data_IF_834815049684
#
_entry.id   IF_834815049684
#
_cell.length_a   1.000
_cell.length_b   1.000
_cell.length_c   1.000
_cell.angle_alpha   90.00
_cell.angle_beta   90.00
_cell.angle_gamma   90.00
#
_symmetry.space_group_name_H-M   'P 1'
#
loop_
_entity.id
_entity.type
_entity.pdbx_description
1 polymer ?
#
# COMPACT_ATOMS: atom_id res chain seq x y z
N UNK A 1 -20.79 3.15 18.65
CA UNK A 1 -19.15 3.17 18.46
C UNK A 1 -19.01 2.47 17.51
N UNK A 2 -18.45 2.89 16.40
CA UNK A 2 -18.22 2.69 15.42
C UNK A 2 -16.50 1.67 15.92
N UNK A 3 -16.15 0.73 15.69
CA UNK A 3 -15.40 -0.35 16.20
C UNK A 3 -15.05 -0.57 14.49
N UNK A 4 -13.54 -0.40 14.64
CA UNK A 4 -12.78 -0.54 13.73
C UNK A 4 -11.85 -1.50 14.30
N UNK A 5 -11.86 -2.73 12.91
CA UNK A 5 -11.04 -4.03 13.31
C UNK A 5 -10.27 -4.24 12.34
N UNK A 6 -8.69 -4.29 12.45
CA UNK A 6 -7.96 -4.15 11.72
C UNK A 6 -7.80 -6.01 11.65
N UNK A 7 -7.56 -6.69 10.55
CA UNK A 7 -7.21 -8.35 10.84
C UNK A 7 -6.58 -8.53 9.65
N UNK A 8 -6.11 -9.40 9.29
CA UNK A 8 -5.35 -10.68 8.46
C UNK A 8 -6.16 -10.86 7.15
N UNK A 9 -5.85 -10.47 6.10
CA UNK A 9 -7.12 -10.62 4.92
C UNK A 9 -6.74 -12.43 4.59
N UNK A 10 -7.36 -12.58 4.38
CA UNK A 10 -8.11 -14.17 3.56
C UNK A 10 -8.27 -14.39 2.32
N UNK A 11 -8.04 -15.34 1.82
CA UNK A 11 -8.48 -16.02 0.40
C UNK A 11 -10.09 -15.28 -0.31
N UNK A 12 -10.75 -15.29 0.80
CA UNK A 12 -12.05 -15.23 0.79
C UNK A 12 -12.47 -13.10 0.59
N UNK A 13 -11.49 -12.28 1.07
CA UNK A 13 -11.38 -11.30 0.92
C UNK A 13 -10.79 -10.63 -0.51
N UNK A 14 -10.52 -11.46 -1.19
CA UNK A 14 -10.37 -10.60 -2.68
C UNK A 14 -11.37 -10.12 -3.40
N UNK A 15 -12.70 -10.23 -3.16
CA UNK A 15 -14.26 -9.31 -4.24
C UNK A 15 -13.68 -8.33 -3.13
N UNK A 16 -14.06 -7.92 -1.98
CA UNK A 16 -13.82 -6.90 -1.35
C UNK A 16 -12.25 -6.51 -1.36
N UNK A 17 -11.57 -6.80 -1.24
CA UNK A 17 -10.27 -5.69 -1.40
C UNK A 17 -9.97 -5.49 -3.23
N UNK A 18 -10.48 -6.17 -3.90
CA UNK A 18 -10.60 -5.33 -5.61
C UNK A 18 -11.18 -4.41 -5.62
N UNK A 19 -12.46 -4.35 -4.73
CA UNK A 19 -13.55 -3.57 -4.38
C UNK A 19 -13.14 -2.07 -3.74
N UNK A 20 -12.39 -2.41 -3.15
CA UNK A 20 -11.57 -1.40 -2.12
C UNK A 20 -10.75 -0.72 -2.85
N UNK A 21 -9.23 -1.38 -3.49
CA UNK A 21 -8.41 -0.90 -4.19
C UNK A 21 -8.87 -0.21 -5.17
N UNK A 22 -9.81 -0.46 -5.61
CA UNK A 22 -10.24 0.43 -7.23
C UNK A 22 -11.01 1.70 -6.45
N UNK A 23 -12.00 1.70 -5.57
CA UNK A 23 -12.13 2.71 -4.85
C UNK A 23 -11.64 3.85 -4.57
N UNK A 24 -10.42 3.32 -3.57
CA UNK A 24 -9.14 4.02 -2.81
C UNK A 24 -8.26 4.42 -3.77
N UNK A 25 -8.04 3.99 -4.87
CA UNK A 25 -7.43 4.35 -6.34
C UNK A 25 -8.23 5.34 -6.70
N UNK A 26 -9.32 5.42 -6.89
CA UNK A 26 -10.25 6.34 -7.75
C UNK A 26 -10.55 7.64 -7.06
N UNK A 27 -10.66 7.73 -5.65
CA UNK A 27 -11.02 8.61 -4.87
C UNK A 27 -9.41 9.60 -4.59
N UNK A 28 -8.46 9.08 -4.99
CA UNK A 28 -7.05 9.69 -4.72
C UNK A 28 -6.53 9.77 -6.39
N UNK A 29 -6.58 9.60 -6.75
CA UNK A 29 -5.66 9.36 -8.89
C UNK A 29 -6.85 9.49 -9.62
N UNK A 30 -7.91 9.27 -9.45
CA UNK A 30 -9.16 8.89 -10.67
C UNK A 30 -9.18 10.16 -11.85
N UNK A 31 -8.53 11.56 -11.13
CA UNK A 31 -9.36 12.85 -12.22
C UNK A 31 -7.62 12.72 -12.98
N UNK A 32 -6.66 12.21 -12.36
CA UNK A 32 -4.99 12.14 -13.24
C UNK A 32 -5.20 11.67 -14.64
N UNK A 33 -6.43 10.88 -14.60
CA UNK A 33 -6.07 9.71 -16.19
C UNK A 33 -7.44 9.68 -17.00
N UNK A 34 -7.44 9.71 -17.91
CA UNK A 34 -8.51 8.89 -19.04
C UNK A 34 -8.79 7.66 -18.55
N UNK A 35 -10.50 7.49 -19.07
CA UNK A 35 -11.68 6.47 -18.29
C UNK A 35 -11.05 5.62 -19.09
N UNK A 36 -10.21 5.49 -20.04
CA UNK A 36 -9.80 4.03 -20.61
C UNK A 36 -8.84 3.77 -20.00
N UNK A 37 -7.86 4.33 -19.70
CA UNK A 37 -6.26 4.10 -18.98
C UNK A 37 -6.89 4.13 -17.78
N UNK A 38 -7.51 4.18 -17.11
CA UNK A 38 -7.88 4.42 -15.68
C UNK A 38 -8.98 2.71 -15.42
N UNK A 39 -9.22 2.46 -16.37
CA UNK A 39 -9.93 1.07 -16.57
C UNK A 39 -9.24 -0.18 -16.53
N UNK A 40 -8.05 0.27 -17.88
CA UNK A 40 -7.22 -0.88 -17.88
C UNK A 40 -6.42 -0.90 -16.86
N UNK A 41 -5.94 -0.39 -15.89
CA UNK A 41 -4.93 0.07 -15.03
C UNK A 41 -5.80 -0.68 -13.71
N UNK A 42 -7.07 -0.36 -13.36
CA UNK A 42 -8.21 -1.22 -12.22
C UNK A 42 -8.41 -2.72 -12.71
N UNK A 43 -8.46 -3.15 -13.96
CA UNK A 43 -8.72 -4.00 -14.31
C UNK A 43 -7.45 -5.17 -13.84
N UNK A 44 -6.10 -4.67 -14.67
CA UNK A 44 -4.64 -5.12 -14.37
C UNK A 44 -4.05 -5.28 -12.83
N UNK A 45 -4.13 -4.06 -11.94
CA UNK A 45 -3.96 -4.00 -10.58
C UNK A 45 -4.95 -4.26 -9.53
N UNK A 46 -5.87 -3.82 -9.74
CA UNK A 46 -7.41 -4.40 -8.62
C UNK A 46 -8.82 -4.85 -8.87
N UNK A 47 -8.06 -5.91 -9.51
CA UNK A 47 -9.44 -7.07 -9.68
C UNK A 47 -9.44 -8.05 -8.97
N UNK A 48 -10.42 -9.12 -8.75
CA UNK A 48 -10.13 -9.83 -7.94
C UNK A 48 -8.91 -10.87 -7.73
N UNK A 49 -8.84 -11.28 -9.31
CA UNK A 49 -7.67 -12.21 -9.66
C UNK A 49 -6.49 -11.74 -9.54
N UNK A 50 -5.90 -10.33 -9.44
CA UNK A 50 -5.10 -9.57 -8.85
C UNK A 50 -4.95 -9.98 -7.54
N UNK A 51 -6.13 -9.41 -6.50
CA UNK A 51 -6.21 -9.88 -5.19
C UNK A 51 -5.78 -11.36 -4.24
N UNK A 52 -6.85 -12.41 -5.69
CA UNK A 52 -6.23 -13.79 -5.33
C UNK A 52 -5.02 -14.47 -5.13
N UNK A 53 -4.50 -13.89 -6.48
CA UNK A 53 -2.63 -13.80 -6.46
C UNK A 53 -2.18 -13.37 -5.29
N UNK A 54 -2.00 -12.53 -5.05
CA UNK A 54 -1.37 -11.66 -3.94
C UNK A 54 -1.69 -12.36 -2.57
N UNK A 55 -2.94 -12.75 -2.42
CA UNK A 55 -2.93 -13.48 -1.19
C UNK A 55 -2.73 -14.73 -1.35
N UNK A 56 -2.33 -15.69 -2.10
CA UNK A 56 -2.10 -16.78 -2.30
C UNK A 56 -0.45 -16.70 -2.13
N UNK A 57 -0.09 -15.93 -2.40
CA UNK A 57 1.52 -15.67 -2.29
C UNK A 57 2.13 -15.50 -1.27
N UNK A 58 2.84 -16.66 -0.62
CA UNK A 58 3.37 -16.63 0.56
C UNK A 58 4.07 -15.84 1.03
N UNK A 59 5.06 -14.86 0.30
CA UNK A 59 5.66 -13.78 0.34
C UNK A 59 5.20 -12.32 0.51
N UNK A 60 3.75 -12.60 0.16
CA UNK A 60 3.36 -11.16 0.58
C UNK A 60 2.20 -11.36 1.74
N UNK A 61 1.55 -10.74 2.49
CA UNK A 61 0.94 -10.02 3.54
C UNK A 61 -0.15 -9.42 3.36
N UNK A 62 -1.50 -9.30 3.47
CA UNK A 62 -2.43 -8.48 3.67
C UNK A 62 -3.43 -8.28 4.60
N UNK A 63 -3.60 -6.80 4.80
CA UNK A 63 -4.81 -6.79 6.11
C UNK A 63 -5.77 -5.94 5.25
N UNK A 64 -6.57 -6.43 6.42
CA UNK A 64 -7.87 -5.21 6.08
C UNK A 64 -8.48 -4.86 7.26
N UNK A 65 -8.51 -3.47 6.91
CA UNK A 65 -9.10 -2.82 7.96
C UNK A 65 -11.01 -2.51 7.90
N UNK A 66 -11.81 -2.91 9.29
CA UNK A 66 -13.33 -3.23 8.10
C UNK A 66 -14.00 -2.09 9.92
N UNK A 67 -15.36 -1.79 9.56
CA UNK A 67 -16.01 -0.80 10.06
C UNK A 67 -17.71 -1.14 9.79
N UNK A 68 -18.21 -1.60 11.06
CA UNK A 68 -19.55 -1.94 11.01
C UNK A 68 -19.69 -2.98 9.56
N UNK A 69 -18.63 -4.27 9.78
CA UNK A 69 -18.93 -5.25 8.23
C UNK A 69 -18.58 -4.72 7.41
N UNK A 70 -17.56 -3.33 6.85
CA UNK A 70 -17.23 -2.83 5.76
C UNK A 70 -15.57 -2.57 5.05
N UNK A 71 -15.37 -3.05 4.43
CA UNK A 71 -13.45 -2.57 4.13
C UNK A 71 -13.79 -0.79 4.36
N UNK A 72 -13.05 -0.86 5.03
CA UNK A 72 -12.62 0.71 4.34
C UNK A 72 -11.55 1.38 4.25
N UNK A 73 -10.40 0.05 4.80
CA UNK A 73 -9.01 0.50 4.39
C UNK A 73 -8.13 -0.81 4.15
N UNK A 74 -7.11 -0.91 3.77
CA UNK A 74 -6.16 -2.21 3.69
C UNK A 74 -4.76 -1.59 2.93
N UNK A 75 -3.50 -2.64 3.85
CA UNK A 75 -2.51 -2.83 3.54
C UNK A 75 -1.53 -4.09 2.81
N UNK A 76 -0.91 -4.00 1.93
CA UNK A 76 -0.30 -4.87 1.40
C UNK A 76 1.80 -5.03 1.52
N UNK A 77 1.96 -6.02 2.29
CA UNK A 77 3.63 -6.28 2.13
C UNK A 77 3.95 -7.11 1.73
N UNK A 78 5.25 -7.30 1.34
CA UNK A 78 6.05 -8.16 0.87
C UNK A 78 7.67 -7.70 0.51
N UNK A 79 8.33 -8.87 -0.48
CA UNK A 79 9.87 -8.19 -0.84
C UNK A 79 9.62 -6.90 -1.95
N UNK A 80 10.37 -6.27 -1.58
CA UNK A 80 10.89 -4.77 -2.28
C UNK A 80 10.83 -5.37 -3.56
N UNK A 81 10.02 -4.73 -4.65
CA UNK A 81 10.39 -4.67 -6.30
C UNK A 81 10.65 -3.10 -6.72
N UNK A 82 10.60 -2.38 -5.78
CA UNK A 82 10.98 -1.02 -6.06
C UNK A 82 12.34 -0.84 -6.88
N UNK A 83 12.42 -0.02 -8.05
CA UNK A 83 13.45 0.47 -9.26
C UNK A 83 14.62 1.05 -8.63
N UNK A 84 15.25 0.54 -7.17
CA UNK A 84 16.26 1.53 -7.04
C UNK A 84 17.66 0.53 -7.17
N UNK A 85 18.82 1.22 -7.76
CA UNK A 85 20.18 0.19 -7.52
C UNK A 85 20.31 -0.24 -6.01
N UNK A 86 19.97 0.17 -5.11
CA UNK A 86 20.30 -0.40 -3.40
C UNK A 86 19.01 -1.28 -2.95
N UNK A 87 17.91 -0.92 -3.78
CA UNK A 87 16.55 -2.72 -3.31
C UNK A 87 17.06 -3.44 -3.59
N UNK A 88 16.72 -4.40 -3.46
CA UNK A 88 16.67 -5.94 -3.46
C UNK A 88 15.56 -6.73 -3.10
N UNK A 89 15.11 -8.18 -3.19
CA UNK A 89 13.80 -9.03 -2.57
C UNK A 89 14.08 -8.90 -1.42
N UNK A 90 15.52 -9.04 -0.77
CA UNK A 90 15.56 -9.07 0.41
C UNK A 90 14.96 -8.00 1.26
N UNK A 91 15.14 -6.67 1.04
CA UNK A 91 14.07 -5.61 1.53
C UNK A 91 13.18 -6.09 2.14
N UNK A 92 12.02 -5.63 2.38
CA UNK A 92 10.58 -5.49 2.69
C UNK A 92 10.09 -4.08 2.12
N UNK A 93 9.15 -4.13 1.57
CA UNK A 93 8.16 -2.73 1.45
C UNK A 93 6.71 -3.27 1.53
N UNK A 94 6.47 -1.93 2.18
CA UNK A 94 4.86 -1.60 2.32
C UNK A 94 4.70 -1.03 0.84
N UNK A 95 4.10 -2.24 0.28
CA UNK A 95 3.37 -2.03 -1.53
C UNK A 95 2.15 -0.72 -1.21
N UNK A 96 1.39 -1.25 -0.47
CA UNK A 96 -0.27 -0.50 -0.60
C UNK A 96 -0.49 -0.15 0.86
N UNK A 97 -1.01 1.11 0.77
CA UNK A 97 -1.24 1.55 2.03
C UNK A 97 -2.90 2.62 1.92
N UNK A 98 -3.67 1.95 1.71
CA UNK A 98 -5.05 2.97 1.60
C UNK A 98 -6.15 2.88 1.79
N UNK A 99 -6.82 3.90 2.39
CA UNK A 99 -7.94 4.24 3.45
C UNK A 99 -9.18 5.01 2.42
N UNK A 100 -10.32 4.84 2.42
CA UNK A 100 -11.22 5.47 2.07
C UNK A 100 -11.31 6.95 2.51
N UNK A 101 -11.34 8.20 2.11
CA UNK A 101 -11.59 9.18 2.44
C UNK A 101 -12.40 9.47 3.36
N UNK A 102 -13.68 8.73 3.49
CA UNK A 102 -14.11 9.13 5.17
C UNK A 102 -13.91 8.40 5.86
N UNK A 103 -13.01 7.27 6.18
CA UNK A 103 -11.91 6.68 6.92
C UNK A 103 -10.09 7.51 7.58
N UNK A 104 -10.02 8.38 7.03
CA UNK A 104 -8.76 9.18 7.26
C UNK A 104 -9.01 9.67 8.39
N UNK A 105 -7.77 10.06 9.21
CA UNK A 105 -7.89 11.00 9.98
C UNK A 105 -8.06 10.45 11.52
N UNK A 106 -8.49 9.24 11.36
CA UNK A 106 -9.20 8.36 12.53
C UNK A 106 -8.42 7.19 13.16
N UNK A 107 -6.37 7.27 12.52
CA UNK A 107 -5.51 6.57 13.20
C UNK A 107 -5.82 5.13 12.53
N UNK A 108 -6.70 5.08 12.03
CA UNK A 108 -6.71 3.40 11.08
C UNK A 108 -5.39 3.27 10.06
N UNK A 109 -4.95 4.14 8.96
CA UNK A 109 -3.69 4.50 8.52
C UNK A 109 -2.39 3.75 9.22
N UNK A 110 -2.42 4.55 10.32
CA UNK A 110 -1.46 4.14 11.81
C UNK A 110 -1.67 2.91 11.78
N UNK A 111 -2.48 2.49 12.51
CA UNK A 111 -2.87 1.04 12.85
C UNK A 111 -2.44 0.06 11.50
N UNK A 112 -2.73 0.07 10.21
CA UNK A 112 -2.27 -0.44 9.51
C UNK A 112 -0.94 -0.67 9.13
N UNK A 113 -0.37 0.36 9.62
CA UNK A 113 1.01 0.58 9.07
C UNK A 113 1.33 -0.18 9.97
N UNK A 114 1.48 -0.08 11.03
CA UNK A 114 2.47 -0.57 12.29
C UNK A 114 2.33 -2.37 12.44
N UNK A 115 0.95 -3.27 11.64
CA UNK A 115 0.54 -4.27 11.95
C UNK A 115 1.33 -4.61 10.40
N UNK A 116 1.83 -3.93 8.89
CA UNK A 116 2.34 -4.29 8.45
C UNK A 116 4.27 -4.21 7.98
N UNK A 117 4.42 -3.20 9.31
CA UNK A 117 5.64 -3.11 9.76
C UNK A 117 6.44 -4.42 10.67
N UNK A 118 5.42 -4.38 11.76
CA UNK A 118 5.27 -5.48 12.09
C UNK A 118 5.95 -6.94 11.77
N UNK A 119 4.86 -7.39 10.90
CA UNK A 119 5.15 -8.26 9.70
C UNK A 119 6.48 -8.15 9.07
N UNK A 120 6.85 -7.04 8.33
CA UNK A 120 8.27 -7.45 7.74
C UNK A 120 9.29 -7.22 8.38
N UNK A 121 9.28 -7.51 9.69
CA UNK A 121 10.09 -7.16 10.51
C UNK A 121 10.14 -8.18 11.23
N UNK A 122 9.40 -9.71 11.25
CA UNK A 122 9.00 -10.20 12.24
C UNK A 122 10.91 -11.16 12.08
N UNK A 123 11.38 -11.39 11.37
CA UNK A 123 12.46 -12.09 11.22
C UNK A 123 13.41 -11.29 11.18
N UNK A 124 13.65 -10.01 12.17
CA UNK A 124 14.47 -9.75 12.71
C UNK A 124 14.36 -7.96 11.77
N UNK A 125 15.55 -7.28 12.37
CA UNK A 125 15.37 -6.03 11.12
C UNK A 125 15.63 -6.11 9.81
N UNK A 126 15.62 -5.22 9.25
CA UNK A 126 15.98 -5.43 7.68
C UNK A 126 15.39 -3.80 7.34
N UNK A 127 16.08 -3.71 6.28
CA UNK A 127 15.47 -2.47 5.57
C UNK A 127 14.13 -2.46 4.84
N UNK A 128 13.71 -1.48 4.87
CA UNK A 128 12.65 -1.17 4.36
C UNK A 128 12.06 -0.18 3.39
N UNK A 129 10.86 0.10 2.10
CA UNK A 129 10.79 0.53 1.72
C UNK A 129 9.52 0.65 1.16
N UNK A 130 8.97 2.04 0.69
CA UNK A 130 7.74 2.74 0.67
C UNK A 130 7.95 3.14 -0.27
N UNK A 131 7.02 3.53 -1.90
CA UNK A 131 6.65 4.40 -2.46
C UNK A 131 5.29 5.34 -2.11
N UNK A 132 5.40 6.81 -2.70
CA UNK A 132 4.78 7.57 -2.29
C UNK A 132 4.59 8.63 -3.49
N UNK A 133 3.72 9.14 -3.89
CA UNK A 133 3.41 10.32 -5.18
C UNK A 133 4.04 11.40 -4.98
N UNK A 134 5.11 11.89 -5.59
CA UNK A 134 5.38 13.32 -5.11
C UNK A 134 4.17 14.48 -4.76
N UNK A 135 3.18 14.60 -4.93
CA UNK A 135 2.67 15.87 -4.47
C UNK A 135 1.58 15.13 -3.04
N UNK A 136 1.83 13.83 -2.77
CA UNK A 136 1.09 13.18 -1.52
C UNK A 136 1.77 13.48 -0.34
N UNK A 137 2.50 15.19 -0.04
CA UNK A 137 2.62 15.77 1.16
C UNK A 137 2.44 15.22 2.61
N UNK A 138 1.02 14.62 2.92
CA UNK A 138 0.63 14.50 4.07
C UNK A 138 1.49 12.65 4.03
N UNK A 139 1.35 11.73 3.33
CA UNK A 139 2.26 10.24 3.67
C UNK A 139 3.45 10.73 3.42
N UNK A 140 4.08 11.40 2.92
CA UNK A 140 5.46 11.80 3.29
C UNK A 140 5.67 12.60 4.65
N UNK A 141 5.27 13.28 4.93
CA UNK A 141 5.33 13.32 6.44
C UNK A 141 4.67 12.34 7.72
N UNK A 142 4.06 11.57 7.35
CA UNK A 142 3.99 10.40 7.85
C UNK A 142 4.84 9.50 7.95
N UNK A 143 5.29 9.12 6.72
CA UNK A 143 6.91 8.53 6.57
C UNK A 143 8.00 8.72 7.32
N UNK A 144 7.82 10.34 7.00
CA UNK A 144 9.24 10.78 7.79
C UNK A 144 8.98 10.62 9.46
N UNK A 145 8.10 10.53 9.74
CA UNK A 145 8.00 10.85 11.04
C UNK A 145 8.35 8.94 11.82
N UNK A 146 8.08 8.29 10.82
CA UNK A 146 8.74 6.31 11.17
C UNK A 146 9.98 6.15 10.67
N UNK A 147 10.91 7.42 10.34
CA UNK A 147 12.16 7.13 10.32
C UNK A 147 12.64 6.60 8.82
N UNK A 148 11.65 6.54 7.71
CA UNK A 148 12.12 6.70 6.32
C UNK A 148 12.59 8.19 5.90
N UNK A 149 12.98 8.16 4.79
CA UNK A 149 13.75 9.22 3.88
C UNK A 149 13.57 8.78 2.37
N UNK A 150 13.81 10.16 1.93
CA UNK A 150 13.56 10.09 0.66
C UNK A 150 15.39 9.37 0.03
N UNK A 151 14.89 8.61 -1.04
CA UNK A 151 16.16 7.92 -1.56
C UNK A 151 16.03 7.94 -2.68
N UNK A 152 14.97 8.32 -4.22
CA UNK A 152 15.08 8.83 -4.91
C UNK A 152 13.53 8.35 -5.85
N UNK A 153 13.73 8.59 -7.24
CA UNK A 153 12.33 8.75 -7.68
C UNK A 153 12.34 8.12 -8.74
N UNK A 154 10.94 7.35 -9.27
CA UNK A 154 10.49 6.99 -10.15
C UNK A 154 9.53 7.13 -11.33
N UNK A 155 8.93 7.07 -12.14
CA UNK A 155 8.08 7.19 -12.71
C UNK A 155 6.35 6.19 -12.68
N UNK A 156 5.54 6.57 -12.41
CA UNK A 156 4.52 5.49 -11.78
C UNK A 156 3.55 5.60 -13.69
N UNK A 157 3.63 4.62 -14.11
CA UNK A 157 2.74 4.70 -15.53
C UNK A 157 1.53 4.46 -15.42
N UNK A 158 0.67 5.08 -15.81
CA UNK A 158 -0.76 4.87 -16.19
C UNK A 158 -1.20 4.99 -17.56
N UNK A 159 -1.35 3.96 -18.28
CA UNK A 159 -1.39 4.49 -19.88
C UNK A 159 -0.53 5.35 -20.35
N UNK A 160 -1.02 6.32 -21.02
CA UNK A 160 0.61 7.42 -21.33
C UNK A 160 0.82 8.66 -20.44
N UNK A 161 0.20 8.33 -19.09
CA UNK A 161 0.25 9.14 -18.12
C UNK A 161 1.39 8.51 -17.46
N UNK A 162 2.26 9.77 -16.98
CA UNK A 162 3.45 8.84 -16.30
C UNK A 162 3.42 10.26 -14.88
N UNK A 163 3.29 9.71 -13.50
CA UNK A 163 3.48 10.44 -12.33
C UNK A 163 4.64 10.62 -11.52
N UNK A 164 5.06 11.44 -10.85
CA UNK A 164 6.36 11.24 -10.32
C UNK A 164 6.51 10.58 -9.04
N UNK A 165 6.92 9.45 -8.96
CA UNK A 165 7.03 8.33 -7.38
C UNK A 165 8.10 8.74 -6.99
N UNK A 166 8.10 8.94 -5.23
CA UNK A 166 9.37 9.09 -4.74
C UNK A 166 9.43 7.76 -3.89
N UNK A 167 10.55 7.30 -3.36
CA UNK A 167 11.09 6.16 -3.38
C UNK A 167 11.82 6.52 -1.54
N UNK A 168 11.06 5.82 -0.36
CA UNK A 168 11.41 6.14 1.06
C UNK A 168 11.97 5.03 1.28
N UNK A 169 13.36 5.07 2.34
CA UNK A 169 13.79 4.24 2.65
C UNK A 169 13.97 4.15 4.50
N UNK A 170 14.05 3.00 4.91
CA UNK A 170 14.54 3.30 6.29
C UNK A 170 15.39 1.74 6.70
N UNK A 171 16.49 2.07 7.07
CA UNK A 171 17.21 1.50 7.80
C UNK A 171 17.59 0.41 8.22
N UNK A 172 17.65 -0.95 8.82
CA UNK A 172 17.44 -1.77 10.03
C UNK A 172 17.53 -0.93 11.21
N UNK A 173 16.26 -1.16 12.13
CA UNK A 173 16.52 -0.52 13.29
C UNK A 173 17.40 -1.37 13.95
N UNK A 174 18.20 -0.74 15.24
CA UNK A 174 19.13 -1.85 16.18
C UNK A 174 18.03 -3.03 17.05
N UNK A 175 18.41 -3.92 17.50
CA UNK A 175 17.16 -4.43 18.43
C UNK A 175 17.23 -3.92 19.84
#
# INVERSE_FOLDING_TARGET
MNDTVIRRATPEDAPALAELGAATFIESFGQLYGPADLQAFLEESHSVGAYAKALANPDYALWVAEQDGRAIGYAQAGPCGLPHADASPADGELKRLYLLKSAQNGGVGGALFEQALAWLERDGPRTLWISVWSENYGAQRFYGRHGFAFAGEYAFIVGEQRDREFMYRRAPRPA
#
